data_IF_635425013472
#
_entry.id   IF_635425013472
#
_cell.length_a   1.000
_cell.length_b   1.000
_cell.length_c   1.000
_cell.angle_alpha   90.00
_cell.angle_beta   90.00
_cell.angle_gamma   90.00
#
_symmetry.space_group_name_H-M   'P 1'
#
loop_
_entity.id
_entity.type
_entity.pdbx_description
1 polymer ?
#
# COMPACT_ATOMS: atom_id res chain seq x y z
N UNK A 1 73.14 -22.45 -12.81
CA UNK A 1 71.86 -23.34 -12.69
C UNK A 1 71.09 -22.18 -11.38
N UNK A 2 69.97 -21.67 -12.31
CA UNK A 2 69.44 -20.41 -11.17
C UNK A 2 68.38 -21.40 -10.73
N UNK A 3 68.23 -21.65 -9.18
CA UNK A 3 66.36 -22.60 -9.08
C UNK A 3 66.12 -21.45 -8.69
N UNK A 4 64.86 -22.06 -9.61
CA UNK A 4 63.52 -21.27 -10.15
C UNK A 4 62.97 -21.73 -8.58
N UNK A 5 62.73 -20.59 -8.15
CA UNK A 5 61.87 -20.61 -6.64
C UNK A 5 60.01 -20.96 -6.99
N UNK A 6 59.58 -22.17 -6.13
CA UNK A 6 58.23 -22.69 -6.74
C UNK A 6 57.88 -22.98 -5.67
N UNK A 7 57.87 -21.85 -4.34
CA UNK A 7 56.85 -21.70 -3.79
C UNK A 7 56.31 -20.91 -3.08
N UNK A 8 56.48 -19.62 -4.09
CA UNK A 8 55.62 -18.66 -3.96
C UNK A 8 54.96 -18.36 -5.46
N UNK A 9 54.75 -19.69 -6.18
CA UNK A 9 53.99 -19.85 -7.18
C UNK A 9 52.60 -20.84 -6.72
N UNK A 10 53.06 -21.19 -5.80
CA UNK A 10 52.14 -22.36 -5.18
C UNK A 10 51.13 -21.34 -4.13
N UNK A 11 51.95 -20.57 -3.23
CA UNK A 11 50.63 -19.72 -2.58
C UNK A 11 49.71 -18.76 -3.55
N UNK A 12 50.34 -18.18 -4.64
CA UNK A 12 49.81 -17.66 -5.81
C UNK A 12 48.53 -18.37 -6.21
N UNK A 13 48.42 -19.69 -6.63
CA UNK A 13 47.34 -20.54 -7.31
C UNK A 13 46.42 -20.94 -5.98
N UNK A 14 47.10 -21.01 -4.83
CA UNK A 14 46.18 -21.29 -3.75
C UNK A 14 44.78 -20.21 -3.19
N UNK A 15 45.56 -19.07 -3.80
CA UNK A 15 44.99 -17.53 -3.19
C UNK A 15 43.53 -17.39 -4.67
N UNK A 16 44.69 -18.01 -5.56
CA UNK A 16 43.08 -17.65 -6.84
C UNK A 16 42.21 -18.51 -6.68
N UNK A 17 42.25 -19.77 -6.33
CA UNK A 17 41.54 -20.83 -6.22
C UNK A 17 40.39 -20.61 -4.59
N UNK A 18 40.97 -19.62 -3.76
CA UNK A 18 39.85 -19.39 -2.87
C UNK A 18 39.01 -18.22 -3.08
N UNK A 19 39.85 -17.10 -4.11
CA UNK A 19 38.92 -16.23 -4.81
C UNK A 19 37.90 -16.82 -5.45
N UNK A 20 38.06 -17.38 -6.68
CA UNK A 20 37.18 -18.54 -7.77
C UNK A 20 36.21 -19.57 -6.77
N UNK A 21 36.32 -19.85 -5.15
CA UNK A 21 35.45 -19.97 -4.78
C UNK A 21 34.41 -19.48 -4.00
N UNK A 22 35.07 -18.27 -3.46
CA UNK A 22 34.43 -17.15 -3.22
C UNK A 22 33.45 -16.59 -3.81
N UNK A 23 33.80 -16.37 -5.52
CA UNK A 23 33.42 -15.56 -6.52
C UNK A 23 31.69 -16.97 -6.69
N UNK A 24 31.97 -17.76 -6.34
CA UNK A 24 30.79 -19.12 -6.80
C UNK A 24 29.61 -18.55 -5.83
N UNK A 25 30.07 -18.16 -4.50
CA UNK A 25 29.37 -18.54 -3.42
C UNK A 25 28.85 -16.73 -3.62
N UNK A 26 29.49 -16.24 -3.99
CA UNK A 26 28.75 -14.82 -4.22
C UNK A 26 27.48 -15.02 -5.20
N UNK A 27 28.02 -15.67 -6.17
CA UNK A 27 26.76 -15.87 -7.28
C UNK A 27 25.68 -16.75 -7.26
N UNK A 28 25.57 -17.79 -5.85
CA UNK A 28 25.03 -18.38 -5.59
C UNK A 28 24.16 -17.36 -4.75
N UNK A 29 24.42 -16.96 -3.72
CA UNK A 29 23.62 -15.78 -2.92
C UNK A 29 23.22 -14.99 -3.59
N UNK A 30 23.43 -13.86 -4.66
CA UNK A 30 23.36 -13.50 -5.25
C UNK A 30 21.66 -13.42 -6.14
N UNK A 31 22.23 -15.39 -6.53
CA UNK A 31 20.60 -15.70 -7.38
C UNK A 31 19.59 -16.19 -7.07
N UNK A 32 19.80 -16.30 -5.23
CA UNK A 32 18.54 -16.62 -4.17
C UNK A 32 18.34 -15.00 -4.00
N UNK A 33 18.57 -14.24 -3.65
CA UNK A 33 18.26 -12.74 -3.39
C UNK A 33 17.35 -12.21 -4.33
N UNK A 34 18.06 -12.00 -5.82
CA UNK A 34 17.14 -11.75 -6.47
C UNK A 34 15.65 -12.84 -6.92
N UNK A 35 15.76 -13.86 -6.76
CA UNK A 35 14.64 -14.78 -6.86
C UNK A 35 13.57 -14.22 -5.68
N UNK A 36 14.34 -13.52 -4.48
CA UNK A 36 13.16 -13.14 -3.28
C UNK A 36 12.43 -12.03 -4.26
N UNK A 37 11.98 -11.26 -4.73
CA UNK A 37 11.45 -10.38 -5.19
C UNK A 37 9.82 -10.46 -4.87
N UNK A 38 9.43 -11.60 -4.41
CA UNK A 38 7.87 -11.72 -4.31
C UNK A 38 7.28 -10.53 -3.46
N UNK A 39 6.39 -9.49 -4.56
CA UNK A 39 5.65 -8.83 -4.19
C UNK A 39 5.48 -8.02 -2.91
N UNK A 40 6.86 -8.08 -2.12
CA UNK A 40 6.57 -6.52 -0.71
C UNK A 40 6.06 -5.54 -1.29
N UNK A 41 5.04 -5.24 -0.85
CA UNK A 41 4.52 -3.52 -1.18
C UNK A 41 5.83 -2.70 -0.89
N UNK A 42 6.27 -2.11 -1.79
CA UNK A 42 7.64 -1.19 -2.05
C UNK A 42 6.86 -0.07 -0.63
N UNK A 43 6.81 0.07 0.66
CA UNK A 43 6.28 0.81 1.33
C UNK A 43 7.01 2.41 0.75
N UNK A 44 5.44 3.33 0.23
CA UNK A 44 5.66 4.67 0.49
C UNK A 44 5.34 5.93 1.59
N UNK A 45 6.67 6.58 1.69
CA UNK A 45 5.87 7.55 2.48
C UNK A 45 4.75 8.35 2.05
N UNK A 46 4.68 8.69 0.33
CA UNK A 46 3.47 9.35 -0.32
C UNK A 46 2.50 8.49 0.32
N UNK A 47 2.41 7.12 0.16
CA UNK A 47 1.24 6.48 0.17
C UNK A 47 0.45 6.70 1.45
N UNK A 48 1.73 5.94 2.67
CA UNK A 48 1.58 6.28 4.25
C UNK A 48 0.91 7.70 4.93
N UNK A 49 1.68 8.48 4.29
CA UNK A 49 0.87 10.32 4.28
C UNK A 49 -0.05 10.17 3.85
N UNK A 50 -0.07 9.53 2.80
CA UNK A 50 -2.02 9.78 2.47
C UNK A 50 -2.96 9.14 2.91
N UNK A 51 -2.61 7.93 3.43
CA UNK A 51 -3.43 6.84 4.32
C UNK A 51 -4.11 7.60 5.62
N UNK A 52 -2.49 8.01 6.34
CA UNK A 52 -2.94 8.93 7.57
C UNK A 52 -3.80 9.99 7.35
N UNK A 53 -3.21 10.79 6.62
CA UNK A 53 -4.08 11.94 6.22
C UNK A 53 -5.74 12.21 6.00
N UNK A 54 -5.88 11.16 4.72
CA UNK A 54 -6.82 10.50 4.54
C UNK A 54 -7.91 9.62 5.90
N UNK A 55 -7.42 9.06 6.76
CA UNK A 55 -7.94 8.92 8.16
C UNK A 55 -8.68 9.81 8.79
N UNK A 56 -7.91 10.79 8.89
CA UNK A 56 -8.06 12.28 10.00
C UNK A 56 -9.41 13.05 9.08
N UNK A 57 -9.39 13.11 7.78
CA UNK A 57 -10.23 13.66 7.10
C UNK A 57 -11.76 13.42 7.58
N UNK A 58 -12.51 14.29 7.59
CA UNK A 58 -13.78 14.30 8.12
C UNK A 58 -14.75 14.71 7.17
N UNK A 59 -15.80 13.88 7.33
CA UNK A 59 -17.19 14.56 6.51
C UNK A 59 -18.63 15.15 7.10
N UNK A 60 -19.51 15.37 6.53
CA UNK A 60 -20.60 16.37 7.41
C UNK A 60 -21.89 15.01 7.48
N UNK A 61 -22.56 14.35 8.04
CA UNK A 61 -23.50 13.43 8.40
C UNK A 61 -24.50 14.41 8.50
N UNK A 62 -25.28 13.98 7.55
CA UNK A 62 -27.12 14.87 8.18
C UNK A 62 -27.10 16.28 8.05
N UNK A 63 -28.36 16.96 8.07
CA UNK A 63 -28.48 18.14 8.26
C UNK A 63 -28.37 18.62 9.38
N UNK A 64 -28.02 18.17 10.90
CA UNK A 64 -27.00 18.43 12.18
C UNK A 64 -26.01 19.15 11.74
N UNK A 65 -25.25 18.16 10.84
CA UNK A 65 -23.45 18.60 10.50
C UNK A 65 -22.79 17.93 11.23
N UNK A 66 -23.11 16.74 11.76
CA UNK A 66 -22.03 15.72 12.94
C UNK A 66 -21.27 15.44 11.61
N UNK A 67 -19.96 15.40 12.47
CA UNK A 67 -18.30 15.40 11.94
C UNK A 67 -18.39 14.05 12.10
N UNK A 68 -17.96 13.35 10.91
CA UNK A 68 -17.22 12.23 11.20
C UNK A 68 -15.88 11.71 10.55
N UNK A 69 -15.21 11.65 11.42
CA UNK A 69 -13.99 11.08 10.39
C UNK A 69 -14.04 10.11 9.72
N UNK A 70 -13.14 9.84 8.04
CA UNK A 70 -12.85 8.55 7.61
C UNK A 70 -12.74 7.13 8.40
N UNK A 71 -12.00 7.52 9.88
CA UNK A 71 -11.80 6.28 10.70
C UNK A 71 -13.25 5.72 10.93
N UNK A 72 -13.74 7.16 11.50
CA UNK A 72 -14.78 6.84 12.78
C UNK A 72 -16.19 6.31 11.82
N UNK A 73 -16.13 6.88 10.14
CA UNK A 73 -17.24 6.16 9.40
C UNK A 73 -16.90 4.60 8.48
N UNK A 74 -15.61 4.17 8.96
CA UNK A 74 -15.41 2.63 8.58
C UNK A 74 -15.44 2.32 9.52
N UNK A 75 -15.90 2.28 10.97
CA UNK A 75 -16.07 1.58 11.90
C UNK A 75 -17.95 1.32 11.93
N UNK A 76 -18.16 2.62 11.60
CA UNK A 76 -19.67 2.63 11.68
C UNK A 76 -20.49 1.65 10.08
N UNK A 77 -19.46 1.77 9.38
CA UNK A 77 -19.96 1.45 8.11
C UNK A 77 -19.88 -0.27 8.26
N UNK A 78 -18.61 -0.79 8.65
CA UNK A 78 -18.57 -2.05 9.43
C UNK A 78 -19.73 -2.77 11.01
N UNK A 79 -20.17 -2.12 11.02
CA UNK A 79 -20.97 -2.30 12.01
C UNK A 79 -22.59 -2.09 11.00
N UNK A 80 -22.86 -1.77 9.88
CA UNK A 80 -23.32 -1.39 9.00
C UNK A 80 -24.34 -0.69 10.34
N UNK A 81 -23.61 0.62 10.48
CA UNK A 81 -25.28 1.39 11.11
C UNK A 81 -24.95 2.84 10.74
N UNK A 82 -26.30 3.11 10.09
CA UNK A 82 -26.19 5.08 9.44
C UNK A 82 -25.56 5.55 10.56
N UNK A 83 -24.85 6.85 9.72
CA UNK A 83 -24.35 7.90 10.80
C UNK A 83 -25.36 9.10 10.94
N UNK A 84 -27.00 9.06 9.78
CA UNK A 84 -27.75 9.50 10.48
C UNK A 84 -29.16 8.53 9.95
N UNK A 85 -29.72 8.46 10.94
CA UNK A 85 -31.25 7.91 11.34
C UNK A 85 -32.78 8.82 10.43
N UNK A 86 -33.18 8.22 9.86
CA UNK A 86 -34.73 9.22 9.47
C UNK A 86 -35.65 9.30 10.53
N UNK A 87 -35.75 10.53 10.26
CA UNK A 87 -36.68 11.07 10.97
C UNK A 87 -37.67 11.54 10.06
N UNK A 88 -38.60 10.39 10.15
CA UNK A 88 -40.18 10.64 9.04
C UNK A 88 -40.90 11.84 9.35
N UNK A 89 -40.60 12.68 10.64
CA UNK A 89 -41.79 13.86 11.20
C UNK A 89 -41.04 15.45 10.64
N UNK A 90 -39.31 15.24 9.70
CA UNK A 90 -38.60 16.47 9.40
C UNK A 90 -38.44 16.04 8.06
N UNK A 91 -39.17 14.86 6.93
CA UNK A 91 -39.13 14.70 5.77
C UNK A 91 -37.28 14.53 5.87
N UNK A 92 -36.75 14.10 6.09
CA UNK A 92 -35.35 13.57 6.56
C UNK A 92 -34.96 12.34 6.11
N UNK A 93 -34.18 11.84 5.01
CA UNK A 93 -34.01 10.49 4.79
C UNK A 93 -32.53 9.95 5.73
N UNK A 94 -32.63 8.32 5.81
CA UNK A 94 -31.47 7.92 6.48
C UNK A 94 -29.99 8.27 5.50
N UNK A 95 -29.02 8.47 5.65
CA UNK A 95 -27.53 8.78 5.56
C UNK A 95 -26.99 7.11 5.73
N UNK A 96 -26.85 6.37 4.85
CA UNK A 96 -25.78 5.53 5.02
C UNK A 96 -24.48 5.37 5.50
N UNK A 97 -23.76 5.09 6.33
CA UNK A 97 -22.30 5.33 6.54
C UNK A 97 -20.97 4.83 5.68
N UNK A 98 -21.66 4.03 4.71
CA UNK A 98 -20.74 2.90 3.77
C UNK A 98 -21.22 3.84 2.60
N UNK A 99 -22.17 4.31 2.16
CA UNK A 99 -22.39 5.41 1.31
C UNK A 99 -21.45 6.75 1.20
N UNK A 100 -21.42 7.17 2.58
CA UNK A 100 -20.99 8.64 2.66
C UNK A 100 -19.40 8.36 2.80
N UNK A 101 -19.16 7.06 2.97
CA UNK A 101 -17.39 6.55 3.38
C UNK A 101 -17.14 7.00 1.91
N UNK A 102 -17.94 5.99 0.65
CA UNK A 102 -17.68 5.84 -0.41
C UNK A 102 -17.41 7.32 -1.58
N UNK A 103 -18.65 8.03 -1.29
CA UNK A 103 -18.66 9.03 -1.87
C UNK A 103 -17.71 10.30 -1.09
N UNK A 104 -17.20 10.36 0.34
CA UNK A 104 -15.84 10.78 0.28
C UNK A 104 -14.39 10.24 -0.13
N UNK A 105 -14.02 9.58 -0.17
CA UNK A 105 -12.78 8.62 -0.28
C UNK A 105 -12.78 8.74 -2.41
N UNK A 106 -13.99 8.17 -2.46
CA UNK A 106 -14.33 8.36 -4.45
C UNK A 106 -13.55 10.13 -4.11
N UNK A 107 -14.37 11.25 -3.86
CA UNK A 107 -14.05 12.90 -4.15
C UNK A 107 -12.02 12.54 -3.67
N UNK A 108 -11.93 12.33 -2.66
CA UNK A 108 -10.30 12.58 -1.86
C UNK A 108 -9.22 11.94 -2.67
N UNK A 109 -10.01 10.61 -3.65
CA UNK A 109 -8.89 9.75 -4.43
C UNK A 109 -8.99 10.78 -5.81
N UNK A 110 -10.09 11.18 -6.65
CA UNK A 110 -9.88 11.68 -7.68
C UNK A 110 -9.16 13.23 -7.31
N UNK A 111 -8.98 13.73 -6.72
CA UNK A 111 -8.45 15.32 -5.97
C UNK A 111 -6.75 14.78 -6.10
N UNK A 112 -6.27 13.87 -4.78
CA UNK A 112 -5.40 13.67 -4.45
C UNK A 112 -4.75 12.40 -5.77
N UNK A 113 -4.85 11.57 -6.62
CA UNK A 113 -4.47 10.74 -7.48
C UNK A 113 -5.04 10.55 -8.86
N UNK A 114 -4.61 11.49 -9.68
CA UNK A 114 -4.71 11.97 -10.87
C UNK A 114 -4.18 11.02 -12.00
N UNK A 115 -5.19 10.26 -12.09
CA UNK A 115 -4.73 9.10 -13.37
C UNK A 115 -4.71 9.63 -15.07
N UNK A 116 -3.32 8.73 -15.71
CA UNK A 116 -4.06 9.44 -17.20
C UNK A 116 -2.46 8.86 -17.63
N UNK A 117 -2.39 9.06 -19.16
CA UNK A 117 -1.45 8.45 -19.90
C UNK A 117 -0.46 9.65 -19.38
N UNK A 118 -0.27 10.80 -19.46
CA UNK A 118 0.50 11.73 -19.22
C UNK A 118 0.61 12.53 -17.60
N UNK A 119 0.04 11.04 -16.74
CA UNK A 119 0.29 11.72 -15.23
C UNK A 119 1.25 10.44 -14.80
N UNK A 120 2.36 10.67 -13.52
CA UNK A 120 3.62 9.70 -13.45
C UNK A 120 2.37 8.92 -12.99
N UNK A 121 1.31 8.50 -12.06
CA UNK A 121 0.40 7.58 -11.88
C UNK A 121 -0.22 7.38 -12.90
N UNK A 122 -0.44 5.83 -13.09
CA UNK A 122 -1.14 4.93 -14.27
C UNK A 122 -2.19 4.88 -13.31
N UNK A 123 -2.53 4.47 -12.39
CA UNK A 123 -3.96 3.84 -11.74
C UNK A 123 -3.47 3.56 -10.02
N UNK A 124 -4.65 3.06 -9.43
CA UNK A 124 -4.54 2.85 -8.11
C UNK A 124 -5.81 1.86 -7.51
N UNK A 125 -5.17 1.66 -6.47
CA UNK A 125 -5.98 1.07 -5.77
C UNK A 125 -6.28 1.60 -3.90
N UNK A 126 -7.30 0.95 -3.45
CA UNK A 126 -7.48 1.40 -1.76
C UNK A 126 -8.67 0.39 -2.04
N UNK A 127 -7.96 -0.30 -0.77
CA UNK A 127 -8.91 -1.33 -0.30
C UNK A 127 -8.79 -1.21 1.60
N UNK A 128 -10.30 -1.47 1.89
CA UNK A 128 -10.22 -1.21 3.57
C UNK A 128 -11.02 -2.62 3.64
N UNK A 129 -10.39 -3.84 4.73
CA UNK A 129 -10.90 -4.95 4.55
C UNK A 129 -11.04 -4.87 6.52
N UNK A 130 -12.45 -5.27 7.32
CA UNK A 130 -12.54 -5.72 8.32
C UNK A 130 -11.69 -7.31 8.56
N UNK A 131 -11.53 -7.85 9.65
CA UNK A 131 -11.46 -9.09 10.28
C UNK A 131 -12.09 -10.13 9.43
N UNK A 132 -14.02 -9.74 9.37
CA UNK A 132 -14.46 -10.32 8.46
C UNK A 132 -14.98 -10.45 6.94
N UNK A 133 -14.99 -9.13 6.31
CA UNK A 133 -15.26 -8.61 5.43
C UNK A 133 -14.49 -7.23 4.86
N UNK A 134 -14.68 -7.57 3.21
CA UNK A 134 -14.24 -6.18 2.53
C UNK A 134 -15.42 -5.23 2.87
N UNK A 135 -14.75 -4.12 3.27
CA UNK A 135 -15.64 -2.70 3.53
C UNK A 135 -16.05 -2.07 2.65
N UNK A 136 -14.68 -2.11 1.61
CA UNK A 136 -14.87 -1.12 0.03
C UNK A 136 -13.61 -1.43 -0.51
N UNK A 137 -13.55 -1.43 -1.87
CA UNK A 137 -12.61 -1.71 -2.91
C UNK A 137 -12.86 -0.50 -3.79
N UNK A 138 -12.18 0.42 -3.82
CA UNK A 138 -12.12 1.61 -5.25
C UNK A 138 -10.69 1.14 -5.75
N UNK A 139 -10.62 1.16 -7.20
CA UNK A 139 -10.42 1.33 -8.36
C UNK A 139 -10.17 1.82 -9.34
N UNK A 140 -8.90 2.39 -9.86
CA UNK A 140 -8.93 3.50 -10.81
C UNK A 140 -7.74 3.32 -11.94
N UNK A 141 -7.59 3.42 -12.86
CA UNK A 141 -6.48 3.35 -13.93
C UNK A 141 -5.92 2.19 -14.29
N UNK A 142 -4.93 2.07 -14.45
CA UNK A 142 -4.10 1.06 -15.48
C UNK A 142 -3.31 0.26 -14.12
N UNK A 143 -3.32 -0.84 -13.91
CA UNK A 143 -2.32 -1.57 -12.85
C UNK A 143 -1.56 -2.18 -13.51
N UNK A 144 -0.05 -1.67 -13.01
CA UNK A 144 0.99 -1.89 -13.93
C UNK A 144 1.74 -2.98 -12.64
N UNK A 145 3.06 -3.36 -13.55
CA UNK A 145 3.65 -4.15 -12.36
C UNK A 145 4.72 -3.54 -11.57
N UNK A 146 5.15 -1.90 -12.36
CA UNK A 146 5.43 -1.10 -10.87
C UNK A 146 4.55 -0.28 -9.88
N UNK A 147 4.39 -0.82 -8.55
CA UNK A 147 3.64 -0.18 -7.44
C UNK A 147 4.29 0.21 -6.51
N UNK A 148 3.61 1.18 -5.66
CA UNK A 148 4.53 0.96 -4.37
C UNK A 148 3.23 1.64 -3.39
N UNK A 149 3.10 1.43 -2.37
CA UNK A 149 1.72 1.74 -1.27
C UNK A 149 2.46 1.50 0.05
N UNK A 150 1.00 1.81 0.60
CA UNK A 150 1.09 1.43 2.42
C UNK A 150 0.31 1.15 2.64
N UNK A 151 -0.54 0.36 4.27
CA UNK A 151 -0.76 -0.47 4.82
C UNK A 151 -0.82 0.30 5.95
N UNK A 152 -1.94 0.55 6.37
CA UNK A 152 -2.14 1.36 8.06
C UNK A 152 -3.48 0.18 8.53
N UNK A 153 -3.03 -0.45 10.09
CA UNK A 153 -3.46 -1.21 10.30
C UNK A 153 -4.32 -0.56 11.81
N UNK A 154 -6.01 -0.66 11.74
CA UNK A 154 -6.70 0.14 12.73
C UNK A 154 -6.92 -0.80 13.43
N UNK A 155 -7.76 -0.52 14.67
CA UNK A 155 -8.03 -1.72 15.87
C UNK A 155 -9.39 -2.59 15.50
N UNK A 156 -8.98 -3.95 14.56
CA UNK A 156 -10.45 -4.00 13.47
C UNK A 156 -10.16 -3.55 12.14
N UNK A 157 -9.88 -3.48 11.63
CA UNK A 157 -10.01 -3.00 10.50
C UNK A 157 -8.48 -2.30 9.75
N UNK A 158 -7.82 -3.02 8.22
CA UNK A 158 -6.91 -2.56 7.98
C UNK A 158 -6.92 -1.82 6.48
N UNK A 159 -6.45 -1.32 6.15
CA UNK A 159 -6.24 0.14 5.17
C UNK A 159 -5.17 -0.08 4.53
N UNK A 160 -4.95 -0.93 2.96
CA UNK A 160 -4.34 -0.41 2.28
C UNK A 160 -4.50 0.44 0.90
N UNK A 161 -3.39 0.83 0.86
CA UNK A 161 -3.29 2.09 -0.72
C UNK A 161 -2.15 1.53 -1.35
N UNK A 162 -2.41 1.28 -2.46
CA UNK A 162 -1.26 0.67 -3.94
C UNK A 162 -1.49 1.83 -4.71
N UNK A 163 -0.57 2.60 -5.11
CA UNK A 163 -0.53 3.17 -6.55
C UNK A 163 0.45 2.61 -7.42
N UNK A 164 0.39 2.63 -8.79
CA UNK A 164 0.81 1.95 -9.97
C UNK A 164 1.53 3.07 -10.76
N UNK A 165 2.43 3.10 -11.31
CA UNK A 165 3.34 4.07 -12.39
C UNK A 165 3.50 3.16 -13.88
#
# INVERSE_FOLDING_TARGET
>A
MTKTNKRGQEEMVGFALIIIIVAIVILFLLSFSLKKSGKENVESYEADSFIQATLQYTAECGPEKRVFSVQELIFLCDSEKACFEAAPERDLEEINSCDLLNETLAGILAQSWKTGQNQPVKGYELKIASNTKEILYVKQGNLTSNYKGALQDLPGANVTFTAYY
#
